data_IF_061746699913
#
_entry.id   IF_061746699913
#
_cell.length_a   1.000
_cell.length_b   1.000
_cell.length_c   1.000
_cell.angle_alpha   90.00
_cell.angle_beta   90.00
_cell.angle_gamma   90.00
#
_symmetry.space_group_name_H-M   'P 1'
#
loop_
_entity.id
_entity.type
_entity.pdbx_description
1 polymer ?
#
# COMPACT_ATOMS: atom_id res chain seq x y z
N UNK A 1 54.55 -20.94 38.01
CA UNK A 1 52.69 -20.87 37.93
C UNK A 1 52.55 -19.62 37.99
N UNK A 2 51.77 -19.06 36.93
CA UNK A 2 50.89 -17.64 37.74
C UNK A 2 49.81 -17.34 37.09
N UNK A 3 48.74 -16.25 37.75
CA UNK A 3 47.17 -16.38 37.73
C UNK A 3 47.22 -15.10 37.36
N UNK A 4 46.61 -15.15 36.25
CA UNK A 4 45.96 -13.91 35.38
C UNK A 4 44.24 -14.01 35.55
N UNK A 5 43.82 -12.66 36.16
CA UNK A 5 42.87 -12.39 36.49
C UNK A 5 42.23 -11.11 35.51
N UNK A 6 40.90 -11.53 34.81
CA UNK A 6 40.17 -10.61 34.65
C UNK A 6 39.23 -10.05 35.04
N UNK A 7 40.09 -8.56 36.06
CA UNK A 7 38.91 -7.88 37.01
C UNK A 7 38.94 -6.39 37.14
N UNK A 8 37.78 -6.19 37.64
CA UNK A 8 37.38 -4.14 37.64
C UNK A 8 37.72 -3.96 38.85
N UNK A 9 38.74 -2.94 38.97
CA UNK A 9 39.49 -2.52 40.48
C UNK A 9 39.00 -1.42 40.83
N UNK A 10 39.01 -1.14 42.17
CA UNK A 10 39.24 0.55 42.44
C UNK A 10 40.94 0.62 42.33
N UNK A 11 41.79 1.53 41.91
CA UNK A 11 43.24 2.00 41.62
C UNK A 11 43.53 3.00 41.65
N UNK A 12 44.75 3.49 43.07
CA UNK A 12 45.53 4.10 43.28
C UNK A 12 46.67 4.44 42.78
N UNK A 13 47.44 5.49 42.05
CA UNK A 13 48.70 5.58 42.15
C UNK A 13 49.50 5.87 43.57
N UNK A 14 50.49 4.79 43.48
CA UNK A 14 51.65 5.01 44.45
C UNK A 14 52.77 4.55 43.91
N UNK A 15 53.68 5.08 45.15
CA UNK A 15 55.19 4.48 44.59
C UNK A 15 55.39 3.32 45.76
N UNK A 16 55.85 1.67 45.23
CA UNK A 16 56.29 0.56 45.83
C UNK A 16 57.24 0.04 45.78
N UNK A 17 58.42 0.47 46.44
CA UNK A 17 59.76 0.04 46.04
C UNK A 17 60.20 0.59 45.13
N UNK A 18 59.98 1.75 45.14
CA UNK A 18 60.88 3.13 44.46
C UNK A 18 60.21 2.64 43.25
N UNK A 19 59.51 1.69 42.49
CA UNK A 19 58.41 2.22 41.35
C UNK A 19 57.43 2.65 41.39
N UNK A 20 56.67 3.48 40.34
CA UNK A 20 55.08 4.11 40.85
C UNK A 20 54.94 3.39 39.51
N UNK A 21 53.54 2.66 40.48
CA UNK A 21 52.73 2.09 39.85
C UNK A 21 50.91 1.70 40.63
N UNK A 22 50.29 1.31 40.17
CA UNK A 22 49.15 1.43 40.48
C UNK A 22 48.69 0.20 41.98
N UNK A 23 48.02 0.69 42.56
CA UNK A 23 47.79 -0.28 43.70
C UNK A 23 46.57 -0.28 44.12
N UNK A 24 45.93 -1.64 43.53
CA UNK A 24 44.64 -2.15 43.39
C UNK A 24 44.00 -2.30 44.75
N UNK A 25 43.25 -0.85 45.74
CA UNK A 25 42.70 -1.15 46.76
C UNK A 25 41.77 -2.16 46.76
N UNK A 26 40.37 -2.59 45.32
CA UNK A 26 39.32 -3.31 45.56
C UNK A 26 39.34 -3.96 44.78
N UNK A 27 38.97 -5.02 44.68
CA UNK A 27 38.41 -6.04 43.32
C UNK A 27 36.98 -5.16 43.67
N UNK A 28 36.19 -5.07 42.76
CA UNK A 28 34.37 -4.78 42.90
C UNK A 28 34.05 -5.75 41.62
N UNK A 29 34.50 -6.22 40.75
CA UNK A 29 34.17 -7.66 39.85
C UNK A 29 35.25 -8.27 39.13
N UNK A 30 35.07 -9.72 39.65
CA UNK A 30 35.90 -10.44 38.75
C UNK A 30 35.05 -11.08 37.48
N UNK A 31 35.94 -11.50 36.64
CA UNK A 31 35.20 -12.37 34.87
C UNK A 31 35.36 -13.73 34.88
N UNK A 32 37.13 -13.58 35.03
CA UNK A 32 37.60 -14.75 34.80
C UNK A 32 38.87 -14.84 35.24
N UNK A 33 39.30 -16.03 35.65
CA UNK A 33 40.64 -16.62 36.36
C UNK A 33 41.70 -17.74 35.77
N UNK A 34 42.88 -16.70 34.59
CA UNK A 34 43.66 -18.23 34.01
C UNK A 34 44.48 -18.43 34.96
N UNK A 35 44.70 -19.70 35.11
CA UNK A 35 46.05 -20.24 35.37
C UNK A 35 47.29 -20.29 34.24
N UNK A 36 48.16 -19.80 34.53
CA UNK A 36 49.42 -19.41 33.60
C UNK A 36 50.42 -20.34 34.22
N UNK A 37 50.76 -21.53 33.52
CA UNK A 37 52.51 -21.40 33.66
C UNK A 37 53.41 -20.76 32.66
N UNK A 38 54.89 -20.94 32.99
CA UNK A 38 55.97 -20.31 31.68
C UNK A 38 56.24 -21.39 30.80
N UNK A 39 56.46 -20.74 30.09
CA UNK A 39 56.49 -21.06 28.89
C UNK A 39 57.25 -22.77 28.71
N UNK A 40 56.98 -23.97 28.75
CA UNK A 40 57.45 -25.39 28.70
C UNK A 40 57.97 -25.75 30.15
N UNK A 41 56.86 -25.41 31.25
CA UNK A 41 56.34 -25.85 32.42
C UNK A 41 56.24 -27.41 32.52
N UNK A 42 55.27 -27.94 31.42
CA UNK A 42 55.13 -29.28 31.59
C UNK A 42 53.90 -29.60 32.45
N UNK A 43 53.79 -28.55 33.27
CA UNK A 43 51.99 -28.30 34.06
C UNK A 43 51.27 -28.61 32.94
N UNK A 44 49.94 -29.88 33.46
CA UNK A 44 48.44 -29.64 33.27
C UNK A 44 48.08 -28.76 33.98
N UNK A 45 46.80 -27.98 33.58
CA UNK A 45 45.88 -27.49 34.68
C UNK A 45 44.60 -28.41 34.33
N UNK A 46 44.11 -28.72 35.54
CA UNK A 46 42.79 -29.54 35.01
C UNK A 46 41.31 -28.51 35.23
N UNK A 47 41.23 -27.84 33.90
CA UNK A 47 40.17 -27.13 33.93
C UNK A 47 39.03 -27.49 34.84
N UNK A 48 38.78 -26.46 36.28
CA UNK A 48 37.40 -26.65 36.42
C UNK A 48 36.83 -25.25 36.22
N UNK A 49 35.69 -25.78 35.01
CA UNK A 49 35.21 -24.75 33.98
C UNK A 49 34.09 -24.38 35.52
N UNK A 50 34.05 -22.71 34.87
CA UNK A 50 32.69 -22.17 36.07
C UNK A 50 31.25 -22.36 35.02
N UNK A 51 30.84 -23.11 35.16
CA UNK A 51 29.35 -23.51 34.20
C UNK A 51 28.40 -22.59 34.10
N UNK A 52 28.52 -21.11 33.41
CA UNK A 52 27.50 -20.48 32.87
C UNK A 52 27.41 -20.02 31.75
N UNK A 53 26.80 -20.88 30.99
CA UNK A 53 26.36 -20.64 29.02
C UNK A 53 26.98 -18.86 29.00
N UNK A 54 27.63 -18.81 28.25
CA UNK A 54 28.60 -17.50 27.56
C UNK A 54 27.75 -17.08 26.78
N UNK A 55 26.87 -17.15 26.33
CA UNK A 55 25.57 -16.77 24.89
C UNK A 55 25.69 -15.42 25.46
N UNK A 56 25.25 -15.00 26.17
CA UNK A 56 24.88 -13.53 26.75
C UNK A 56 25.71 -12.91 27.70
N UNK A 57 26.66 -13.07 27.82
CA UNK A 57 27.41 -12.08 28.72
C UNK A 57 27.55 -10.90 29.01
N UNK A 58 26.27 -9.60 29.36
CA UNK A 58 25.63 -8.48 28.78
C UNK A 58 25.83 -8.13 29.65
N UNK A 59 26.00 -7.18 30.22
CA UNK A 59 26.71 -5.81 31.29
C UNK A 59 25.08 -5.62 31.26
N UNK A 60 24.08 -6.21 32.52
CA UNK A 60 22.56 -4.60 32.82
C UNK A 60 23.38 -3.90 33.37
N UNK A 61 22.76 -2.76 32.50
CA UNK A 61 22.90 -1.36 32.75
C UNK A 61 21.60 -0.74 33.39
N UNK A 62 21.36 0.36 34.13
CA UNK A 62 20.30 0.92 34.38
C UNK A 62 20.25 1.92 33.10
N UNK A 63 18.83 1.97 33.18
CA UNK A 63 18.33 3.54 31.93
C UNK A 63 18.98 4.57 32.66
N UNK A 64 19.03 5.17 33.30
CA UNK A 64 19.99 6.25 34.34
C UNK A 64 21.75 5.89 34.07
N UNK A 65 22.07 5.17 34.33
CA UNK A 65 23.54 4.76 33.98
C UNK A 65 23.92 4.87 32.30
N UNK A 66 23.15 4.44 31.40
CA UNK A 66 23.14 4.20 30.22
C UNK A 66 23.07 6.06 29.92
N UNK A 67 22.01 6.89 30.58
CA UNK A 67 22.52 8.05 30.09
C UNK A 67 23.67 8.88 30.40
N UNK A 68 24.00 8.76 31.58
CA UNK A 68 25.56 9.00 32.19
C UNK A 68 26.61 8.56 31.26
N UNK A 69 26.40 7.24 30.47
CA UNK A 69 27.91 6.80 30.22
C UNK A 69 27.75 7.08 29.02
N UNK A 70 26.98 7.30 27.77
CA UNK A 70 26.64 7.33 26.76
C UNK A 70 25.66 8.32 26.24
N UNK A 71 25.76 10.09 26.25
CA UNK A 71 24.61 10.53 25.70
C UNK A 71 24.31 10.55 24.44
N UNK A 72 25.22 10.20 23.78
CA UNK A 72 25.51 10.50 22.35
C UNK A 72 24.34 9.60 21.73
N UNK A 73 23.97 8.45 22.29
CA UNK A 73 23.40 7.41 21.61
C UNK A 73 21.74 7.52 22.17
N UNK A 74 21.68 8.38 23.51
CA UNK A 74 20.39 8.84 23.29
C UNK A 74 19.99 9.86 23.11
N UNK A 75 20.82 10.71 22.39
CA UNK A 75 20.65 11.94 21.28
C UNK A 75 19.96 11.58 19.92
N UNK A 76 20.68 10.28 19.52
CA UNK A 76 20.57 9.69 18.18
C UNK A 76 19.24 9.27 18.50
N UNK A 77 18.69 8.11 19.26
CA UNK A 77 17.62 7.48 19.70
C UNK A 77 16.36 8.58 19.40
N UNK A 78 16.78 9.30 20.48
CA UNK A 78 15.84 10.32 20.82
C UNK A 78 14.89 11.36 19.27
N UNK A 79 16.62 11.86 18.48
CA UNK A 79 16.40 12.12 17.32
C UNK A 79 15.92 11.73 15.75
N UNK A 80 15.93 10.23 16.47
CA UNK A 80 15.66 9.31 15.50
C UNK A 80 13.87 8.97 15.66
N UNK A 81 13.27 8.41 16.54
CA UNK A 81 12.12 8.72 17.20
C UNK A 81 11.28 9.86 16.73
N UNK A 82 12.08 11.43 16.63
CA UNK A 82 11.00 12.68 16.49
C UNK A 82 11.08 12.67 14.76
N UNK A 83 11.66 11.88 14.18
CA UNK A 83 12.02 12.12 12.74
C UNK A 83 11.02 10.80 12.13
N UNK A 84 11.25 9.66 12.88
CA UNK A 84 9.67 8.99 12.43
C UNK A 84 8.08 8.95 12.55
N UNK A 85 7.99 10.01 14.18
CA UNK A 85 6.35 10.60 14.69
C UNK A 85 6.18 11.57 13.60
N UNK A 86 7.29 12.46 12.36
CA UNK A 86 6.78 13.81 12.20
C UNK A 86 6.58 12.46 10.69
N UNK A 87 6.81 12.03 9.90
CA UNK A 87 6.89 10.96 9.03
C UNK A 87 5.58 10.65 8.99
N UNK A 88 5.31 9.67 9.92
CA UNK A 88 3.93 9.27 10.65
C UNK A 88 2.51 10.64 10.41
N UNK A 89 2.86 11.50 11.49
CA UNK A 89 1.84 12.54 11.08
C UNK A 89 1.76 12.84 9.59
N UNK A 90 2.84 12.83 8.59
CA UNK A 90 2.70 13.59 6.99
C UNK A 90 2.05 12.59 6.75
N UNK A 91 2.46 11.25 6.63
CA UNK A 91 1.79 9.89 6.17
C UNK A 91 0.37 10.15 6.20
N UNK A 92 -0.35 10.08 7.90
CA UNK A 92 -1.28 10.66 8.07
C UNK A 92 -2.46 11.15 7.42
N UNK A 93 -1.56 12.73 7.02
CA UNK A 93 -2.53 13.97 6.42
C UNK A 93 -2.74 13.26 4.53
N UNK A 94 -1.75 12.99 4.25
CA UNK A 94 -1.47 12.40 2.96
C UNK A 94 -2.70 11.13 2.43
N UNK A 95 -2.63 10.61 3.57
CA UNK A 95 -3.54 9.46 3.44
C UNK A 95 -5.03 9.54 3.50
N UNK A 96 -5.84 10.96 4.24
CA UNK A 96 -6.55 11.60 4.49
C UNK A 96 -6.82 12.23 3.22
N UNK A 97 -6.28 12.76 2.40
CA UNK A 97 -6.51 13.91 1.90
C UNK A 97 -6.44 12.60 0.48
N UNK A 98 -5.81 11.83 -0.13
CA UNK A 98 -6.11 10.81 -1.11
C UNK A 98 -7.50 10.25 -0.77
N UNK A 99 -8.26 9.65 0.57
CA UNK A 99 -9.24 9.57 0.37
C UNK A 99 -10.37 9.77 0.33
N UNK A 100 -10.00 11.56 0.80
CA UNK A 100 -11.15 12.15 0.18
C UNK A 100 -11.11 13.02 -1.34
N UNK A 101 -9.85 12.72 -2.36
CA UNK A 101 -9.77 12.66 -3.23
C UNK A 101 -10.88 11.68 -3.87
N UNK A 102 -10.21 9.98 -3.97
CA UNK A 102 -10.87 8.77 -4.41
C UNK A 102 -12.39 8.96 -4.28
N UNK A 103 -12.63 9.53 -3.31
CA UNK A 103 -14.43 9.27 -2.43
C UNK A 103 -15.10 10.41 -3.39
N UNK A 104 -14.47 11.64 -3.74
CA UNK A 104 -14.54 13.09 -4.56
C UNK A 104 -15.28 12.37 -6.12
N UNK A 105 -13.36 11.52 -6.56
CA UNK A 105 -13.60 10.98 -8.48
C UNK A 105 -14.78 9.57 -7.84
N UNK A 106 -15.04 8.95 -6.79
CA UNK A 106 -15.77 7.65 -7.07
C UNK A 106 -17.36 8.24 -7.26
N UNK A 107 -17.64 9.52 -7.04
CA UNK A 107 -18.64 10.42 -6.73
C UNK A 107 -19.05 11.05 -8.35
N UNK A 108 -17.80 11.49 -8.65
CA UNK A 108 -18.05 12.23 -10.27
C UNK A 108 -18.23 10.65 -11.69
N UNK A 109 -17.72 9.36 -11.00
CA UNK A 109 -17.36 8.50 -12.04
C UNK A 109 -18.74 7.79 -11.99
N UNK A 110 -19.67 7.77 -10.50
CA UNK A 110 -21.01 7.12 -10.66
C UNK A 110 -22.03 8.75 -11.35
N UNK A 111 -21.84 9.57 -10.98
CA UNK A 111 -22.55 10.23 -12.07
C UNK A 111 -22.25 10.53 -13.20
N UNK A 112 -21.15 10.55 -13.78
CA UNK A 112 -20.62 10.38 -15.27
C UNK A 112 -21.22 9.01 -16.14
N UNK A 113 -21.14 7.60 -15.48
CA UNK A 113 -22.20 6.58 -15.65
C UNK A 113 -23.40 6.36 -15.54
N UNK A 114 -24.33 7.33 -14.74
CA UNK A 114 -25.13 7.21 -14.98
C UNK A 114 -26.04 8.76 -15.86
N UNK A 115 -25.41 9.02 -16.46
CA UNK A 115 -25.40 9.95 -17.34
C UNK A 115 -25.47 9.56 -18.61
N UNK A 116 -24.11 8.58 -19.15
CA UNK A 116 -23.75 7.87 -19.90
C UNK A 116 -25.13 6.72 -20.25
N UNK A 117 -25.38 5.98 -19.64
CA UNK A 117 -26.79 4.98 -19.53
C UNK A 117 -28.00 5.66 -19.79
N UNK A 118 -28.22 6.92 -19.35
CA UNK A 118 -29.50 7.88 -19.48
C UNK A 118 -29.33 7.70 -21.50
N UNK A 119 -28.12 8.22 -21.69
CA UNK A 119 -27.88 8.20 -23.01
C UNK A 119 -27.75 7.32 -23.65
N UNK A 120 -27.58 5.89 -23.49
CA UNK A 120 -27.12 4.88 -24.62
C UNK A 120 -28.92 4.68 -24.19
N UNK A 121 -29.68 4.98 -23.54
CA UNK A 121 -30.88 4.03 -23.27
C UNK A 121 -32.13 5.28 -24.43
N UNK A 122 -31.37 6.53 -24.75
CA UNK A 122 -32.30 6.92 -25.76
C UNK A 122 -32.14 6.99 -27.24
N UNK A 123 -30.73 6.25 -27.56
CA UNK A 123 -29.99 6.08 -28.70
C UNK A 123 -31.40 4.89 -29.48
N UNK A 124 -31.75 4.43 -28.56
CA UNK A 124 -32.56 3.44 -29.24
C UNK A 124 -34.28 3.64 -30.02
N UNK A 125 -34.45 4.40 -28.94
CA UNK A 125 -35.62 5.90 -29.49
C UNK A 125 -36.05 6.05 -30.37
N UNK A 126 -34.83 7.16 -30.48
CA UNK A 126 -34.36 7.96 -31.38
C UNK A 126 -33.97 7.49 -32.94
N UNK A 127 -33.62 6.00 -32.91
CA UNK A 127 -33.15 4.92 -34.03
C UNK A 127 -34.51 4.55 -34.59
N UNK A 128 -35.48 3.89 -33.70
CA UNK A 128 -37.23 4.15 -33.79
C UNK A 128 -37.82 5.04 -34.55
N UNK A 129 -37.77 6.18 -33.94
CA UNK A 129 -38.17 7.12 -34.77
C UNK A 129 -37.63 7.66 -36.27
N UNK A 130 -36.31 7.48 -35.90
CA UNK A 130 -36.04 7.85 -37.48
C UNK A 130 -36.17 6.74 -38.53
N UNK A 131 -36.05 5.20 -38.55
CA UNK A 131 -36.59 4.74 -39.00
C UNK A 131 -37.74 4.45 -39.86
N UNK A 132 -39.03 4.72 -38.41
CA UNK A 132 -40.02 4.83 -38.74
C UNK A 132 -40.67 6.22 -39.77
N UNK A 133 -39.73 7.12 -39.48
CA UNK A 133 -39.83 8.55 -40.15
C UNK A 133 -39.34 7.96 -41.34
N UNK A 134 -38.22 7.05 -42.20
CA UNK A 134 -37.71 6.79 -43.14
C UNK A 134 -38.77 6.06 -44.06
N UNK A 135 -39.63 5.24 -43.15
CA UNK A 135 -40.76 4.12 -43.79
C UNK A 135 -41.65 4.91 -44.12
N UNK A 136 -42.56 5.64 -43.50
CA UNK A 136 -43.29 6.97 -43.96
C UNK A 136 -43.36 7.02 -45.06
N UNK A 137 -42.32 7.78 -45.19
CA UNK A 137 -41.83 9.19 -46.09
C UNK A 137 -41.54 7.82 -47.60
N UNK A 138 -40.84 6.88 -47.15
CA UNK A 138 -41.11 6.35 -48.64
C UNK A 138 -42.30 5.52 -48.88
N UNK A 139 -43.23 5.00 -47.95
CA UNK A 139 -44.62 4.63 -48.59
C UNK A 139 -45.45 5.74 -49.30
N UNK A 140 -45.33 7.14 -48.54
CA UNK A 140 -45.94 8.25 -48.58
C UNK A 140 -45.46 8.43 -50.78
N UNK A 141 -43.93 8.17 -51.28
CA UNK A 141 -43.41 8.25 -52.72
C UNK A 141 -44.04 6.72 -52.89
N UNK A 142 -43.90 5.86 -52.69
CA UNK A 142 -44.31 4.48 -53.41
C UNK A 142 -46.41 4.82 -53.51
N UNK A 143 -46.90 5.22 -52.68
CA UNK A 143 -48.69 5.26 -53.04
C UNK A 143 -48.46 6.83 -53.72
N UNK A 144 -47.27 7.64 -53.80
CA UNK A 144 -48.14 8.46 -55.33
C UNK A 144 -47.34 7.85 -56.35
N UNK A 145 -46.82 7.34 -56.25
CA UNK A 145 -45.77 6.22 -57.45
C UNK A 145 -47.36 5.54 -58.46
N UNK A 146 -47.74 4.94 -57.33
CA UNK A 146 -48.73 3.44 -57.66
C UNK A 146 -49.89 4.18 -58.12
N UNK A 147 -50.82 5.36 -57.98
CA UNK A 147 -51.57 6.03 -58.29
C UNK A 147 -52.87 5.53 -57.68
N UNK A 148 -53.25 4.83 -56.73
CA UNK A 148 -54.20 4.07 -56.43
C UNK A 148 -55.66 4.90 -56.27
N UNK A 149 -56.94 4.81 -55.66
CA UNK A 149 -57.55 5.10 -55.03
C UNK A 149 -57.49 6.04 -53.74
N UNK A 150 -57.91 7.26 -53.65
CA UNK A 150 -57.50 7.68 -52.03
C UNK A 150 -58.00 7.03 -50.55
N UNK A 151 -59.45 6.01 -51.08
CA UNK A 151 -59.32 4.86 -49.90
C UNK A 151 -58.39 3.84 -49.95
N UNK A 152 -57.95 3.27 -50.86
CA UNK A 152 -56.85 2.29 -50.53
C UNK A 152 -55.71 2.92 -50.33
N UNK A 153 -55.24 3.83 -50.64
CA UNK A 153 -54.05 5.11 -49.97
C UNK A 153 -54.20 4.71 -48.36
N UNK A 154 -55.03 5.80 -47.91
CA UNK A 154 -55.55 5.34 -46.31
C UNK A 154 -55.41 4.49 -45.83
N UNK A 155 -56.17 3.41 -46.40
CA UNK A 155 -55.79 2.06 -45.36
C UNK A 155 -54.89 1.84 -45.44
N UNK A 156 -53.51 1.41 -46.37
CA UNK A 156 -51.97 1.41 -46.66
C UNK A 156 -51.26 2.26 -45.52
N UNK A 157 -51.62 3.48 -45.70
CA UNK A 157 -50.95 4.44 -44.36
C UNK A 157 -51.25 3.66 -42.82
N UNK A 158 -52.48 3.25 -42.78
CA UNK A 158 -52.67 3.19 -41.79
C UNK A 158 -52.49 1.66 -41.07
N UNK A 159 -52.16 0.74 -42.59
CA UNK A 159 -51.35 -0.59 -41.95
C UNK A 159 -50.20 -0.69 -41.58
N UNK A 160 -49.66 0.40 -42.44
CA UNK A 160 -47.68 0.74 -42.05
C UNK A 160 -47.44 1.91 -41.06
N UNK A 161 -48.75 2.17 -40.55
CA UNK A 161 -48.26 3.09 -39.55
C UNK A 161 -47.16 2.85 -38.39
N UNK A 162 -47.23 1.85 -37.64
CA UNK A 162 -46.05 1.50 -36.66
C UNK A 162 -45.04 0.13 -37.71
N UNK A 163 -44.89 0.55 -39.13
CA UNK A 163 -43.55 -0.25 -39.47
C UNK A 163 -42.46 0.53 -39.49
N UNK A 164 -41.25 0.05 -39.25
CA UNK A 164 -39.98 0.35 -38.70
C UNK A 164 -38.45 -0.12 -40.05
N UNK A 165 -39.71 -0.84 -40.98
CA UNK A 165 -38.86 -0.91 -42.61
C UNK A 165 -40.28 -1.10 -43.66
N UNK A 166 -38.87 -0.71 -44.83
CA UNK A 166 -40.19 -0.78 -46.14
C UNK A 166 -40.27 -2.51 -46.67
N UNK A 167 -39.92 -3.09 -46.19
CA UNK A 167 -40.12 -4.86 -46.78
C UNK A 167 -41.73 -4.97 -46.64
N UNK A 168 -42.44 -5.73 -47.90
CA UNK A 168 -43.29 -5.47 -47.60
C UNK A 168 -44.54 -4.45 -48.44
N UNK A 169 -43.48 -3.36 -48.44
CA UNK A 169 -44.71 -2.31 -48.87
C UNK A 169 -44.89 -2.45 -50.25
N UNK A 170 -44.28 -2.53 -51.06
CA UNK A 170 -44.05 -2.45 -52.46
C UNK A 170 -45.02 -3.80 -52.84
N UNK A 171 -45.04 -5.15 -52.73
CA UNK A 171 -45.73 -6.27 -52.55
C UNK A 171 -47.51 -5.85 -52.29
N UNK A 172 -47.30 -5.56 -51.08
CA UNK A 172 -48.43 -4.66 -50.52
C UNK A 172 -49.50 -3.69 -51.56
N UNK A 173 -48.65 -3.08 -52.13
CA UNK A 173 -48.89 -2.04 -53.14
C UNK A 173 -49.56 -2.51 -54.65
N UNK A 174 -48.70 -3.19 -55.04
CA UNK A 174 -48.97 -4.13 -55.86
C UNK A 174 -50.21 -5.16 -55.98
N UNK A 175 -50.74 -5.37 -54.87
CA UNK A 175 -51.80 -6.44 -54.32
C UNK A 175 -53.23 -6.11 -54.58
N UNK A 176 -53.03 -4.64 -54.10
CA UNK A 176 -54.24 -3.87 -54.14
C UNK A 176 -53.97 -3.39 -55.58
N UNK A 177 -53.05 -3.91 -56.34
CA UNK A 177 -53.07 -3.05 -57.79
C UNK A 177 -54.47 -4.05 -58.63
N UNK A 178 -54.40 -5.05 -58.76
CA UNK A 178 -55.01 -5.98 -58.99
C UNK A 178 -56.36 -5.98 -59.10
#
# INVERSE_FOLDING_TARGET
MGISIRAVGEASKANIEGMDTNCVEALLRARSVDFGTYAGAGGQVEAMESDQNRDNDVDLVSGAELRARRPDLIELIESSARKETTNVKTLEQQLAETQAQLAEEKKARTAAETKATAAEAKIPESEKASKKATASAELTKLLAESKLPEPTQKRLREKFAEAVSTDGMKEQIELERE
#
